data_IF_565158476370
#
_entry.id   IF_565158476370
#
_cell.length_a   1.000
_cell.length_b   1.000
_cell.length_c   1.000
_cell.angle_alpha   90.00
_cell.angle_beta   90.00
_cell.angle_gamma   90.00
#
_symmetry.space_group_name_H-M   'P 1'
#
loop_
_entity.id
_entity.type
_entity.pdbx_description
1 polymer ?
#
# COMPACT_ATOMS: atom_id res chain seq x y z
N UNK A 1 -9.60 0.74 0.08
CA UNK A 1 -8.26 0.90 -0.44
C UNK A 1 -8.75 1.66 -1.87
N UNK A 2 -7.91 2.63 -2.25
CA UNK A 2 -8.04 2.49 -3.46
C UNK A 2 -7.18 2.59 -4.38
N UNK A 3 -6.87 0.97 -4.71
CA UNK A 3 -5.37 0.84 -5.71
C UNK A 3 -5.33 1.41 -6.52
N UNK A 4 -6.07 2.34 -7.53
CA UNK A 4 -5.88 2.88 -9.16
C UNK A 4 -5.40 3.73 -8.77
N UNK A 5 -5.09 4.70 -7.39
CA UNK A 5 -4.46 5.68 -7.02
C UNK A 5 -2.97 5.11 -6.71
N UNK A 6 -3.30 4.09 -5.67
CA UNK A 6 -1.97 3.48 -4.66
C UNK A 6 -0.94 2.69 -6.03
N UNK A 7 -1.09 1.90 -7.00
CA UNK A 7 -0.73 1.08 -7.94
C UNK A 7 0.56 1.81 -8.59
N UNK A 8 0.04 3.07 -9.20
CA UNK A 8 0.97 4.28 -10.38
C UNK A 8 2.18 4.52 -9.07
N UNK A 9 1.82 4.71 -8.29
CA UNK A 9 2.84 5.46 -7.24
C UNK A 9 3.91 4.26 -7.26
N UNK A 10 3.35 2.92 -6.93
CA UNK A 10 4.09 1.55 -6.68
C UNK A 10 4.93 1.65 -8.27
N UNK A 11 4.54 1.13 -9.03
CA UNK A 11 4.95 1.01 -10.35
C UNK A 11 6.00 2.15 -10.42
N UNK A 12 6.37 3.89 -10.04
CA UNK A 12 7.20 4.57 -10.24
C UNK A 12 8.13 4.29 -9.52
N UNK A 13 8.37 3.72 -8.12
CA UNK A 13 9.15 3.61 -7.62
C UNK A 13 9.54 2.64 -7.70
N UNK A 14 8.80 0.91 -8.79
CA UNK A 14 9.99 0.23 -9.09
C UNK A 14 9.16 -1.08 -8.61
N UNK A 15 8.37 -1.09 -7.93
CA UNK A 15 8.17 -2.16 -6.85
C UNK A 15 6.61 -2.43 -7.46
N UNK A 16 7.24 -3.81 -7.42
CA UNK A 16 5.60 -4.84 -7.73
C UNK A 16 5.17 -5.19 -6.02
N UNK A 17 3.83 -6.11 -6.49
CA UNK A 17 3.13 -6.04 -5.50
C UNK A 17 3.81 -7.12 -3.67
N UNK A 18 4.87 -7.95 -4.40
CA UNK A 18 5.49 -8.71 -3.79
C UNK A 18 6.99 -7.90 -2.94
N UNK A 19 7.20 -6.50 -3.86
CA UNK A 19 7.83 -5.68 -3.09
C UNK A 19 7.54 -5.03 -1.81
N UNK A 20 6.52 -4.34 -2.37
CA UNK A 20 5.59 -3.72 -1.13
C UNK A 20 5.40 -4.56 -0.11
N UNK A 21 4.68 -6.04 -0.32
CA UNK A 21 4.29 -6.53 0.88
C UNK A 21 5.86 -6.94 2.10
N UNK A 22 7.00 -6.89 1.02
CA UNK A 22 8.37 -7.32 1.81
C UNK A 22 8.68 -5.63 3.10
N UNK A 23 8.46 -4.71 2.02
CA UNK A 23 9.04 -3.58 2.65
C UNK A 23 8.21 -3.12 4.13
N UNK A 24 6.64 -3.68 4.10
CA UNK A 24 6.22 -3.46 5.32
C UNK A 24 5.58 -4.60 5.99
N UNK A 25 6.48 -5.59 5.74
CA UNK A 25 6.62 -6.66 6.62
C UNK A 25 5.48 -7.63 6.57
N UNK A 26 4.66 -7.49 5.74
CA UNK A 26 3.97 -8.85 5.57
C UNK A 26 3.97 -9.58 4.42
N UNK A 27 3.04 -10.91 4.84
CA UNK A 27 3.56 -11.90 3.80
C UNK A 27 2.81 -11.84 2.22
N UNK A 28 2.97 -12.09 1.56
CA UNK A 28 2.69 -11.97 0.11
C UNK A 28 1.23 -12.48 -0.12
N UNK A 29 0.68 -13.63 0.75
CA UNK A 29 -1.00 -13.88 1.16
C UNK A 29 -1.88 -12.72 0.96
N UNK A 30 -1.05 -12.72 2.15
CA UNK A 30 -2.29 -11.40 2.96
C UNK A 30 -2.23 -10.42 2.72
N UNK A 31 -0.78 -9.78 1.91
CA UNK A 31 -0.79 -8.36 0.97
C UNK A 31 -2.51 -8.29 -0.25
N UNK A 32 -1.83 -9.87 -0.81
CA UNK A 32 -3.10 -10.44 -2.42
C UNK A 32 -4.65 -9.79 -1.33
N UNK A 33 -4.68 -10.81 -0.41
CA UNK A 33 -6.16 -10.73 -0.04
C UNK A 33 -6.60 -9.12 0.16
N UNK A 34 -5.23 -8.33 1.28
CA UNK A 34 -5.88 -6.87 0.90
C UNK A 34 -6.16 -6.36 -0.38
N UNK A 35 -4.88 -6.23 -1.21
CA UNK A 35 -4.83 -5.92 -2.36
C UNK A 35 -6.66 -6.32 -3.06
N UNK A 36 -6.96 -7.65 -3.19
CA UNK A 36 -8.27 -7.81 -3.94
C UNK A 36 -9.38 -7.08 -3.68
N UNK A 37 -9.37 -6.50 -1.92
CA UNK A 37 -10.87 -5.91 -1.79
C UNK A 37 -11.26 -6.82 -0.61
N UNK A 38 -10.34 -7.74 0.00
CA UNK A 38 -11.04 -8.48 1.55
C UNK A 38 -10.22 -8.23 2.08
N UNK A 39 -9.89 -6.88 2.54
CA UNK A 39 -9.71 -6.63 3.83
C UNK A 39 -9.03 -5.60 4.07
N UNK A 40 -8.32 -4.98 4.53
CA UNK A 40 -7.85 -3.33 4.75
C UNK A 40 -6.55 -3.63 5.60
N UNK A 41 -5.67 -2.28 4.94
CA UNK A 41 -4.33 -2.51 5.92
C UNK A 41 -4.75 -2.00 7.12
N UNK A 42 -4.39 -2.28 8.31
CA UNK A 42 -4.00 -1.67 9.53
C UNK A 42 -3.46 -0.67 9.49
N UNK A 43 -3.25 0.45 10.61
CA UNK A 43 -2.80 2.12 10.39
C UNK A 43 -0.89 1.53 10.53
N UNK A 44 -0.62 0.60 11.12
CA UNK A 44 0.85 0.57 10.88
C UNK A 44 1.47 0.39 9.69
N UNK A 45 0.40 -0.36 8.88
CA UNK A 45 0.73 -0.51 7.34
C UNK A 45 0.75 0.38 6.75
N UNK A 46 0.14 1.20 6.79
CA UNK A 46 -0.45 2.77 6.34
C UNK A 46 0.42 3.75 6.05
N UNK A 47 0.98 3.60 7.30
CA UNK A 47 2.01 4.39 7.67
C UNK A 47 3.79 4.02 7.25
N UNK A 48 3.60 2.97 7.00
CA UNK A 48 5.40 2.26 6.78
C UNK A 48 4.42 2.90 4.91
N UNK A 49 3.81 2.35 4.38
CA UNK A 49 3.63 2.66 3.13
C UNK A 49 3.72 3.94 2.77
N UNK A 50 3.04 4.71 3.97
CA UNK A 50 2.89 6.59 3.42
C UNK A 50 4.39 7.08 3.43
N UNK A 51 5.49 6.02 4.27
CA UNK A 51 6.74 7.09 4.82
C UNK A 51 7.60 6.22 3.30
N UNK A 52 7.06 4.68 2.76
CA UNK A 52 7.98 4.78 1.85
C UNK A 52 8.08 5.28 0.55
N UNK A 53 6.82 5.63 0.17
CA UNK A 53 5.95 6.73 -1.36
C UNK A 53 6.15 8.10 -0.90
N UNK A 54 6.57 8.85 0.53
CA UNK A 54 6.64 9.55 0.93
C UNK A 54 5.52 10.95 0.36
N UNK A 55 3.94 9.78 0.78
CA UNK A 55 2.86 10.17 0.78
C UNK A 55 2.15 11.40 1.39
N UNK A 56 1.68 12.30 1.15
CA UNK A 56 0.71 13.45 1.73
C UNK A 56 0.13 13.12 2.41
N UNK A 57 -0.41 14.05 3.20
CA UNK A 57 -1.77 13.52 4.19
C UNK A 57 -3.03 13.54 3.51
N UNK A 58 -3.00 14.14 2.38
CA UNK A 58 -4.36 14.13 1.18
C UNK A 58 -4.19 12.79 -0.05
N UNK A 59 -3.30 12.38 0.40
CA UNK A 59 -2.90 10.79 -0.79
C UNK A 59 -3.06 9.49 0.64
N UNK A 60 -2.76 9.87 1.32
CA UNK A 60 -2.92 8.51 2.23
C UNK A 60 -4.69 9.08 2.19
N UNK A 61 -5.35 10.31 2.82
CA UNK A 61 -6.65 9.73 3.10
C UNK A 61 -7.39 9.40 1.33
N UNK A 62 -6.96 9.97 0.60
CA UNK A 62 -7.56 9.32 -0.97
C UNK A 62 -7.39 7.98 -1.31
N UNK A 63 -6.23 7.07 -0.52
CA UNK A 63 -5.84 6.34 -0.96
C UNK A 63 -6.63 5.19 -0.12
N UNK A 64 -6.50 5.68 1.64
CA UNK A 64 -7.14 4.71 2.20
C UNK A 64 -8.39 4.60 2.92
N UNK A 65 -8.74 5.90 2.75
CA UNK A 65 -9.99 6.27 4.00
C UNK A 65 -10.63 6.58 2.61
#
# INVERSE_FOLDING_TARGET
MNKELLEPIMRAHGDKNKDLAAAIGMSVPNFSTIWNGRGEFALKYIRLIARRYSLTPEQVYKIFI
#
